data_IF_138393730080
#
_entry.id   IF_138393730080
#
_cell.length_a   1.000
_cell.length_b   1.000
_cell.length_c   1.000
_cell.angle_alpha   90.00
_cell.angle_beta   90.00
_cell.angle_gamma   90.00
#
_symmetry.space_group_name_H-M   'P 1'
#
loop_
_entity.id
_entity.type
_entity.pdbx_description
1 polymer ?
#
# COMPACT_ATOMS: atom_id res chain seq x y z
N UNK A 1 -26.21 -84.70 56.49
CA UNK A 1 -25.69 -85.51 55.65
C UNK A 1 -25.95 -85.29 54.15
N UNK A 2 -24.88 -84.93 53.20
CA UNK A 2 -24.90 -84.59 51.66
C UNK A 2 -25.62 -83.20 51.23
N UNK A 3 -25.04 -82.73 50.62
CA UNK A 3 -25.08 -81.74 49.06
C UNK A 3 -26.34 -81.25 48.80
N UNK A 4 -25.98 -79.38 48.31
CA UNK A 4 -25.51 -79.35 46.89
C UNK A 4 -25.07 -77.67 46.63
N UNK A 5 -23.79 -77.35 46.08
CA UNK A 5 -23.29 -76.52 45.21
C UNK A 5 -24.68 -75.34 44.84
N UNK A 6 -23.89 -73.58 45.01
CA UNK A 6 -24.05 -73.46 43.11
C UNK A 6 -22.88 -72.37 43.63
N UNK A 7 -21.85 -71.70 42.79
CA UNK A 7 -21.10 -70.89 42.38
C UNK A 7 -21.49 -70.21 42.13
N UNK A 8 -21.06 -68.45 42.09
CA UNK A 8 -21.32 -67.14 41.27
C UNK A 8 -20.28 -66.78 41.15
N UNK A 9 -19.47 -66.98 39.81
CA UNK A 9 -18.12 -66.26 39.70
C UNK A 9 -18.73 -64.56 39.23
N UNK A 10 -17.98 -63.65 40.22
CA UNK A 10 -18.02 -62.40 39.59
C UNK A 10 -16.86 -61.92 39.13
N UNK A 11 -16.44 -61.74 38.23
CA UNK A 11 -15.78 -60.95 36.97
C UNK A 11 -15.34 -59.58 37.53
N UNK A 12 -14.44 -59.13 37.78
CA UNK A 12 -13.77 -57.76 38.48
C UNK A 12 -13.45 -57.12 37.30
N UNK A 13 -13.51 -55.88 36.93
CA UNK A 13 -13.31 -55.36 35.66
C UNK A 13 -12.35 -53.94 36.38
N UNK A 14 -10.98 -54.46 36.26
CA UNK A 14 -10.24 -52.73 37.04
C UNK A 14 -10.19 -51.99 36.51
N UNK A 15 -10.23 -50.63 35.98
CA UNK A 15 -10.33 -49.76 35.72
C UNK A 15 -8.92 -48.99 36.11
N UNK A 16 -8.32 -48.99 35.34
CA UNK A 16 -6.68 -48.57 35.15
C UNK A 16 -7.20 -46.49 35.12
N UNK A 17 -6.98 -45.49 35.66
CA UNK A 17 -7.18 -44.44 35.35
C UNK A 17 -5.54 -43.73 35.13
N UNK A 18 -5.51 -43.90 34.00
CA UNK A 18 -5.08 -43.10 33.22
C UNK A 18 -5.07 -41.41 33.39
N UNK A 19 -4.25 -40.66 34.13
CA UNK A 19 -4.19 -38.82 34.20
C UNK A 19 -3.57 -38.71 32.45
N UNK A 20 -4.15 -38.15 31.46
CA UNK A 20 -4.10 -37.46 30.31
C UNK A 20 -3.37 -36.40 31.13
N UNK A 21 -2.50 -35.82 30.44
CA UNK A 21 -2.14 -34.25 30.71
C UNK A 21 -2.44 -33.83 29.45
N UNK A 22 -3.58 -33.19 29.34
CA UNK A 22 -3.61 -32.31 27.89
C UNK A 22 -2.93 -31.26 27.85
N UNK A 23 -2.26 -31.17 26.42
CA UNK A 23 -1.19 -29.64 26.29
C UNK A 23 -2.04 -28.55 26.40
N UNK A 24 -1.52 -28.03 27.57
CA UNK A 24 -2.03 -26.45 27.02
C UNK A 24 -2.59 -25.90 25.55
N UNK A 25 -4.00 -25.56 25.69
CA UNK A 25 -4.45 -24.84 24.70
C UNK A 25 -3.65 -23.88 24.10
N UNK A 26 -3.05 -23.98 23.58
CA UNK A 26 -2.47 -22.68 22.90
C UNK A 26 -3.78 -21.61 22.34
N UNK A 27 -3.68 -20.10 22.84
CA UNK A 27 -4.78 -19.47 22.85
C UNK A 27 -4.79 -19.48 21.35
N UNK A 28 -6.06 -18.60 20.61
CA UNK A 28 -5.78 -18.37 19.26
C UNK A 28 -4.85 -17.05 19.20
N UNK A 29 -3.92 -16.84 18.46
CA UNK A 29 -3.60 -15.70 17.71
C UNK A 29 -4.29 -14.97 16.88
N UNK A 30 -4.33 -13.92 18.13
CA UNK A 30 -5.56 -13.34 17.46
C UNK A 30 -4.44 -12.86 16.22
N UNK A 31 -5.86 -12.74 14.78
CA UNK A 31 -5.90 -12.86 13.50
C UNK A 31 -5.97 -10.94 14.03
N UNK A 32 -4.77 -10.64 13.13
CA UNK A 32 -4.08 -9.37 13.16
C UNK A 32 -5.71 -8.54 12.02
N UNK A 33 -6.18 -7.58 12.42
CA UNK A 33 -7.74 -6.97 12.40
C UNK A 33 -7.67 -6.43 10.61
N UNK A 34 -8.15 -7.12 9.88
CA UNK A 34 -8.31 -6.89 8.74
C UNK A 34 -7.99 -5.40 8.20
N UNK A 35 -7.38 -5.22 6.74
CA UNK A 35 -6.63 -3.97 6.62
C UNK A 35 -7.99 -3.01 6.25
N UNK A 36 -8.69 -1.62 6.45
CA UNK A 36 -9.45 -0.71 5.44
C UNK A 36 -9.06 -0.41 4.30
N UNK A 37 -9.88 -0.42 3.32
CA UNK A 37 -9.96 -0.03 2.26
C UNK A 37 -11.02 1.50 2.40
N UNK A 38 -10.54 2.60 2.11
CA UNK A 38 -10.91 3.54 1.68
C UNK A 38 -11.21 4.04 0.48
N UNK A 39 -12.26 5.18 0.02
CA UNK A 39 -12.56 5.59 -1.14
C UNK A 39 -13.17 7.29 -1.04
N UNK A 40 -12.73 7.95 -1.82
CA UNK A 40 -13.29 9.48 -1.85
C UNK A 40 -14.33 9.72 -3.31
N UNK A 41 -15.30 9.80 -2.66
CA UNK A 41 -16.77 9.99 -4.15
C UNK A 41 -16.90 11.19 -4.93
N UNK A 42 -17.50 11.22 -5.97
CA UNK A 42 -17.53 12.63 -6.69
C UNK A 42 -18.21 13.58 -5.85
N UNK A 43 -19.38 13.48 -4.84
CA UNK A 43 -19.30 14.26 -4.21
C UNK A 43 -18.53 14.74 -2.60
N UNK A 44 -17.28 14.01 -2.62
CA UNK A 44 -15.90 14.43 -1.99
C UNK A 44 -16.71 14.24 -0.43
N UNK A 45 -17.20 12.73 -0.45
CA UNK A 45 -17.42 12.18 0.78
C UNK A 45 -15.73 11.06 0.83
N UNK A 46 -14.97 11.23 1.99
CA UNK A 46 -14.23 10.44 2.29
C UNK A 46 -15.30 9.05 2.60
N UNK A 47 -14.81 7.95 2.31
CA UNK A 47 -16.01 6.59 2.62
C UNK A 47 -15.06 4.98 3.40
N UNK A 48 -15.10 4.42 3.99
CA UNK A 48 -15.08 3.32 4.08
C UNK A 48 -15.60 2.44 3.04
N UNK A 49 -14.91 1.30 2.29
CA UNK A 49 -15.58 0.38 0.85
C UNK A 49 -15.26 -0.77 1.99
N UNK A 50 -16.41 -1.72 2.40
CA UNK A 50 -16.41 -2.75 2.49
C UNK A 50 -16.38 -4.00 1.29
N UNK A 51 -15.05 -4.46 0.98
CA UNK A 51 -14.88 -4.87 -0.64
C UNK A 51 -15.52 -6.52 -0.18
N UNK A 52 -16.50 -7.14 0.48
CA UNK A 52 -17.31 -8.12 0.24
C UNK A 52 -18.59 -8.00 -0.17
N UNK A 53 -18.54 -6.69 0.52
CA UNK A 53 -20.36 -5.98 0.12
C UNK A 53 -20.43 -5.31 -0.98
N UNK A 54 -19.35 -4.75 -0.83
CA UNK A 54 -19.30 -3.22 -1.83
C UNK A 54 -19.90 -1.74 -0.98
N UNK A 55 -20.23 -1.87 0.81
CA UNK A 55 -20.95 -1.24 1.12
C UNK A 55 -20.52 0.04 1.52
N UNK A 56 -20.42 1.24 1.35
CA UNK A 56 -20.23 2.34 1.87
C UNK A 56 -20.59 2.77 2.99
N UNK A 57 -19.41 3.78 4.03
CA UNK A 57 -19.51 4.48 5.41
C UNK A 57 -19.23 5.37 5.06
N UNK A 58 -19.86 6.66 4.94
CA UNK A 58 -19.79 8.04 4.84
C UNK A 58 -18.65 8.27 5.91
N UNK A 59 -17.45 8.71 6.02
CA UNK A 59 -16.66 9.19 7.28
C UNK A 59 -16.51 10.82 7.58
N UNK A 60 -16.54 11.70 6.42
CA UNK A 60 -16.57 12.93 7.05
C UNK A 60 -16.40 13.56 5.14
N UNK A 61 -16.96 14.49 4.33
CA UNK A 61 -16.86 15.33 3.39
C UNK A 61 -15.96 16.36 3.32
N UNK A 62 -14.91 16.19 2.18
CA UNK A 62 -13.46 16.64 1.46
C UNK A 62 -13.86 18.21 1.13
N UNK A 63 -14.77 18.24 0.79
CA UNK A 63 -15.14 19.73 0.20
C UNK A 63 -14.54 20.87 1.08
N UNK A 64 -13.77 21.66 0.82
CA UNK A 64 -13.20 23.11 1.27
C UNK A 64 -14.54 24.01 1.08
N UNK A 65 -14.90 24.40 2.39
CA UNK A 65 -16.17 25.69 2.76
C UNK A 65 -15.07 26.70 2.49
N UNK A 66 -16.32 27.44 1.34
CA UNK A 66 -16.00 28.76 0.45
C UNK A 66 -15.35 28.35 -0.30
N UNK A 67 -14.70 27.16 -1.31
CA UNK A 67 -14.19 27.24 -2.74
C UNK A 67 -15.79 27.57 -3.35
N UNK A 68 -15.72 27.66 -4.34
CA UNK A 68 -16.28 27.81 -5.53
C UNK A 68 -16.43 25.66 -5.71
N UNK A 69 -15.12 25.51 -6.34
CA UNK A 69 -15.38 24.26 -6.28
C UNK A 69 -14.01 23.65 -5.48
N UNK A 70 -13.95 22.35 -4.80
CA UNK A 70 -13.22 21.89 -4.61
C UNK A 70 -12.90 19.90 -4.65
N UNK A 71 -12.01 19.43 -5.35
CA UNK A 71 -12.02 18.20 -5.85
C UNK A 71 -10.80 17.20 -5.17
N UNK A 72 -10.80 16.56 -4.38
CA UNK A 72 -9.80 15.85 -3.93
C UNK A 72 -9.57 14.37 -4.60
N UNK A 73 -8.09 14.17 -4.94
CA UNK A 73 -7.92 13.45 -6.47
C UNK A 73 -6.75 12.38 -5.29
N UNK A 74 -6.69 11.15 -5.70
CA UNK A 74 -5.44 10.43 -5.69
C UNK A 74 -5.47 10.06 -4.00
N UNK A 75 -6.16 9.09 -3.14
CA UNK A 75 -6.16 8.71 -2.06
C UNK A 75 -4.91 8.06 -2.12
N UNK A 76 -3.95 8.24 -0.84
CA UNK A 76 -2.76 7.06 -0.40
C UNK A 76 -2.80 6.93 0.71
N UNK A 77 -2.52 5.50 1.50
CA UNK A 77 -2.56 5.10 2.61
C UNK A 77 -0.98 5.18 3.45
N UNK A 78 -1.15 5.74 4.72
CA UNK A 78 0.08 5.07 5.62
C UNK A 78 -0.69 4.87 6.86
N UNK A 79 -0.65 3.29 7.03
CA UNK A 79 -0.94 2.49 7.91
C UNK A 79 -0.03 2.49 9.40
N UNK A 80 1.08 2.52 9.07
CA UNK A 80 2.12 3.14 10.13
C UNK A 80 1.71 4.02 10.71
N UNK A 81 1.38 5.49 10.15
CA UNK A 81 1.39 6.77 10.98
C UNK A 81 0.06 6.53 11.16
N UNK A 82 -1.09 6.31 10.96
CA UNK A 82 -2.43 5.95 11.20
C UNK A 82 -3.21 7.20 10.49
N UNK A 83 -2.64 7.60 9.14
CA UNK A 83 -2.63 8.59 8.04
C UNK A 83 -3.35 8.16 6.81
N UNK A 84 -4.31 9.04 6.58
CA UNK A 84 -4.27 9.21 4.70
C UNK A 84 -3.86 10.51 4.17
N UNK A 85 -3.18 10.22 3.34
CA UNK A 85 -3.20 11.62 2.11
C UNK A 85 -3.92 11.31 0.80
N UNK A 86 -4.63 13.00 0.58
CA UNK A 86 -5.05 13.07 -0.55
C UNK A 86 -4.91 14.59 -1.03
N UNK A 87 -4.53 14.51 -2.46
CA UNK A 87 -4.43 15.55 -2.88
C UNK A 87 -5.94 16.83 -2.92
N UNK A 88 -6.52 17.72 -2.69
CA UNK A 88 -7.11 18.54 -3.09
C UNK A 88 -6.77 19.56 -4.23
N UNK A 89 -7.15 19.67 -4.78
CA UNK A 89 -7.50 21.28 -6.17
C UNK A 89 -8.68 21.41 -5.62
N UNK A 90 -8.59 22.99 -5.16
CA UNK A 90 -9.48 23.74 -4.90
C UNK A 90 -9.51 25.16 -6.39
N UNK A 91 -10.87 25.75 -6.49
CA UNK A 91 -11.32 26.50 -7.41
C UNK A 91 -11.29 28.06 -6.19
N UNK A 92 -10.57 28.69 -5.87
CA UNK A 92 -11.04 30.04 -5.45
C UNK A 92 -11.07 31.45 -5.80
N UNK A 93 -11.76 32.28 -4.97
CA UNK A 93 -11.68 33.29 -5.68
C UNK A 93 -10.39 34.46 -4.63
N UNK A 94 -9.64 34.79 -4.90
CA UNK A 94 -9.05 35.75 -4.41
C UNK A 94 -8.95 37.50 -4.83
N UNK A 95 -8.29 38.38 -3.73
CA UNK A 95 -8.14 39.86 -4.61
C UNK A 95 -7.92 39.96 -5.81
N UNK A 96 -7.61 38.94 -6.42
CA UNK A 96 -6.41 39.50 -8.06
C UNK A 96 -7.52 38.37 -8.70
N UNK A 97 -8.43 37.74 -8.46
CA UNK A 97 -9.50 37.07 -9.10
C UNK A 97 -9.02 35.80 -9.11
N UNK A 98 -10.37 34.73 -9.60
CA UNK A 98 -10.42 33.19 -9.59
C UNK A 98 -9.20 32.27 -9.71
N UNK A 99 -8.59 31.08 -8.84
CA UNK A 99 -7.43 30.68 -9.11
C UNK A 99 -7.02 29.17 -8.64
N UNK A 100 -6.52 28.48 -9.51
CA UNK A 100 -6.43 26.97 -9.10
C UNK A 100 -5.39 27.06 -7.49
N UNK A 101 -5.85 26.34 -6.55
CA UNK A 101 -4.88 26.01 -5.62
C UNK A 101 -4.83 24.24 -5.45
N UNK A 102 -4.08 23.80 -5.15
CA UNK A 102 -3.30 22.52 -4.84
C UNK A 102 -3.11 22.74 -3.14
N UNK A 103 -3.49 21.43 -2.37
CA UNK A 103 -3.00 21.25 -1.06
C UNK A 103 -3.56 19.69 -0.90
N UNK A 104 -2.04 19.55 -0.12
CA UNK A 104 -1.87 18.48 0.34
C UNK A 104 -2.85 18.07 2.15
N UNK A 105 -4.03 17.34 1.56
CA UNK A 105 -4.69 17.07 2.84
C UNK A 105 -3.61 15.99 3.84
N UNK A 106 -3.75 15.83 5.25
CA UNK A 106 -3.21 14.66 6.02
C UNK A 106 -4.90 14.25 6.82
N UNK A 107 -5.44 13.69 7.01
CA UNK A 107 -6.52 12.68 7.30
C UNK A 107 -5.95 12.07 8.23
N UNK A 108 -6.44 11.82 9.28
CA UNK A 108 -6.14 10.76 10.49
C UNK A 108 -7.17 9.59 10.30
N UNK A 109 -6.65 8.35 9.90
CA UNK A 109 -7.42 7.33 9.15
C UNK A 109 -8.23 7.18 10.22
N UNK A 110 -8.28 7.05 11.85
CA UNK A 110 -9.12 6.35 12.75
C UNK A 110 -10.31 7.27 12.79
N UNK A 111 -9.73 8.38 12.91
CA UNK A 111 -11.09 9.61 13.27
C UNK A 111 -11.67 10.17 11.82
N UNK A 112 -11.19 10.02 10.68
CA UNK A 112 -11.31 10.77 9.72
C UNK A 112 -11.80 11.86 9.22
N UNK A 113 -11.18 12.68 10.61
CA UNK A 113 -10.69 14.52 10.10
C UNK A 113 -9.89 14.53 9.50
N UNK A 114 -9.59 15.79 8.24
CA UNK A 114 -8.30 16.71 8.50
C UNK A 114 -7.81 16.98 9.47
N UNK A 115 -6.26 16.42 9.82
CA UNK A 115 -5.59 17.25 10.33
C UNK A 115 -4.56 18.18 10.18
N UNK A 116 -4.45 18.23 8.96
CA UNK A 116 -3.29 19.01 8.81
C UNK A 116 -4.13 19.30 6.75
N UNK A 117 -3.78 20.79 6.66
CA UNK A 117 -3.93 21.38 5.00
C UNK A 117 -2.66 22.11 4.76
N UNK A 118 -2.14 21.53 4.06
CA UNK A 118 -0.79 22.52 3.45
C UNK A 118 -0.45 22.71 1.83
N UNK A 119 -0.07 24.14 1.68
CA UNK A 119 -0.12 24.13 -0.13
C UNK A 119 0.94 23.66 -0.40
N UNK A 120 0.80 22.63 -1.24
CA UNK A 120 1.58 21.97 -2.52
C UNK A 120 1.81 22.12 -3.96
N UNK A 121 2.74 21.18 -4.45
CA UNK A 121 2.46 21.33 -5.89
C UNK A 121 2.17 19.91 -6.58
N UNK A 122 1.92 18.66 -5.42
CA UNK A 122 1.76 17.30 -6.06
C UNK A 122 0.47 17.68 -6.99
N UNK A 123 0.48 16.68 -8.26
CA UNK A 123 -0.42 15.67 -9.02
C UNK A 123 -0.87 14.72 -8.34
N UNK A 124 -0.25 13.84 -8.09
CA UNK A 124 0.12 11.81 -8.09
C UNK A 124 0.76 11.81 -6.72
N UNK A 125 0.15 11.36 -6.01
CA UNK A 125 0.96 11.13 -4.56
C UNK A 125 0.95 9.61 -4.78
N UNK A 126 2.39 8.94 -3.92
CA UNK A 126 2.56 7.16 -3.42
C UNK A 126 3.31 7.35 -2.33
N UNK A 127 3.09 6.60 -1.13
CA UNK A 127 3.74 6.26 -0.13
C UNK A 127 4.14 4.93 0.56
N UNK A 128 5.29 4.95 0.05
CA UNK A 128 6.27 3.87 1.02
C UNK A 128 5.88 3.32 2.19
N UNK A 129 4.90 2.56 2.48
CA UNK A 129 4.48 2.00 3.52
C UNK A 129 5.55 1.29 4.39
N UNK A 130 7.11 0.95 3.90
CA UNK A 130 7.69 0.14 4.93
C UNK A 130 8.56 1.34 5.64
N UNK A 131 8.49 2.66 4.72
CA UNK A 131 9.29 3.80 5.05
C UNK A 131 8.51 4.75 5.94
N UNK A 132 7.58 4.96 5.62
CA UNK A 132 6.32 5.59 5.95
C UNK A 132 6.63 7.30 4.85
N UNK A 133 7.03 7.22 3.91
CA UNK A 133 7.96 8.27 3.49
C UNK A 133 6.49 8.57 2.25
N UNK A 134 6.47 9.86 2.05
CA UNK A 134 5.22 10.22 0.94
C UNK A 134 5.93 10.96 0.33
N UNK A 135 5.82 10.38 -1.08
CA UNK A 135 6.16 10.61 -2.68
C UNK A 135 5.66 11.44 -3.32
N UNK A 136 5.51 12.47 -4.17
CA UNK A 136 4.50 13.37 -4.85
C UNK A 136 5.11 13.24 -6.08
N UNK A 137 4.84 13.76 -7.28
CA UNK A 137 5.08 13.50 -8.60
C UNK A 137 4.17 14.62 -9.24
N UNK A 138 5.14 15.88 -10.00
CA UNK A 138 4.34 16.63 -10.73
C UNK A 138 3.67 16.48 -12.03
N UNK A 139 4.54 15.11 -12.49
CA UNK A 139 4.72 14.98 -14.48
C UNK A 139 5.88 14.91 -14.93
N UNK A 140 6.87 15.29 -13.85
CA UNK A 140 8.02 15.66 -14.54
C UNK A 140 9.21 15.33 -13.50
N UNK A 141 8.91 15.32 -12.86
CA UNK A 141 9.56 15.08 -10.96
C UNK A 141 9.77 14.10 -9.83
N UNK A 142 10.07 13.56 -9.70
CA UNK A 142 9.63 13.17 -8.17
C UNK A 142 10.10 13.67 -7.27
N UNK A 143 9.87 14.00 -6.02
CA UNK A 143 9.60 14.64 -4.92
C UNK A 143 9.24 13.39 -3.76
N UNK A 144 10.27 13.89 -2.72
CA UNK A 144 9.77 13.33 -1.37
C UNK A 144 8.85 15.10 -0.84
N UNK A 145 7.99 14.11 -0.21
CA UNK A 145 6.91 15.68 0.09
C UNK A 145 6.87 15.61 1.67
N UNK A 146 7.15 16.89 2.10
CA UNK A 146 6.64 17.04 3.81
C UNK A 146 5.11 17.01 4.23
N UNK A 147 4.85 16.19 4.68
CA UNK A 147 3.24 16.50 4.81
C UNK A 147 2.96 17.67 6.11
N UNK A 148 4.06 17.70 7.24
CA UNK A 148 3.57 19.11 8.01
C UNK A 148 4.12 20.43 6.99
N UNK A 149 4.78 20.78 6.17
CA UNK A 149 4.87 21.71 5.57
C UNK A 149 4.52 22.14 3.59
N UNK A 150 4.09 20.71 3.10
CA UNK A 150 4.32 21.17 1.99
C UNK A 150 5.21 20.82 1.08
N UNK A 151 6.74 20.86 1.51
CA UNK A 151 8.02 21.62 1.07
C UNK A 151 8.73 20.01 0.45
N UNK A 152 9.01 20.32 -0.33
CA UNK A 152 9.44 19.06 -1.40
C UNK A 152 11.19 18.97 -1.60
N UNK A 153 11.69 17.73 -1.88
CA UNK A 153 12.76 17.89 -1.72
C UNK A 153 13.08 16.99 -3.18
N UNK A 154 13.95 16.97 -3.88
CA UNK A 154 13.82 16.35 -5.30
C UNK A 154 14.45 15.22 -5.60
N UNK A 155 13.80 13.92 -5.94
CA UNK A 155 14.61 12.74 -5.51
C UNK A 155 15.14 12.56 -7.06
N UNK A 156 14.45 12.07 -7.94
CA UNK A 156 14.47 12.50 -9.56
C UNK A 156 13.83 12.76 -10.68
N UNK A 157 14.83 13.44 -11.50
CA UNK A 157 13.74 14.36 -12.46
C UNK A 157 13.58 12.75 -13.93
N UNK A 158 12.32 12.45 -14.55
CA UNK A 158 12.20 11.57 -14.68
C UNK A 158 12.15 11.91 -16.21
N UNK A 159 11.20 13.23 -16.87
CA UNK A 159 10.90 13.58 -17.93
C UNK A 159 12.02 15.22 -18.24
N UNK A 160 12.98 14.97 -18.61
CA UNK A 160 13.83 16.01 -19.32
C UNK A 160 13.49 16.52 -20.64
N UNK A 161 12.70 15.32 -21.27
CA UNK A 161 12.27 15.83 -22.81
C UNK A 161 10.58 14.87 -23.17
N UNK A 162 9.85 15.69 -23.36
CA UNK A 162 8.32 15.02 -24.46
C UNK A 162 7.24 15.28 -23.50
N UNK A 163 6.46 15.96 -24.00
CA UNK A 163 4.85 16.06 -23.52
C UNK A 163 4.08 15.06 -23.67
N UNK A 164 4.07 13.84 -22.25
CA UNK A 164 3.44 12.79 -22.23
C UNK A 164 2.77 12.74 -20.88
N UNK A 165 1.51 12.17 -21.10
CA UNK A 165 0.85 11.93 -19.54
C UNK A 165 1.47 10.72 -19.06
N UNK A 166 1.16 10.61 -17.65
CA UNK A 166 1.25 10.01 -16.66
C UNK A 166 0.02 9.41 -16.09
N UNK A 167 -1.04 8.30 -15.96
CA UNK A 167 -1.65 7.83 -15.51
C UNK A 167 -1.93 7.15 -14.63
N UNK A 168 -0.60 6.38 -13.90
CA UNK A 168 -0.77 5.99 -12.46
C UNK A 168 0.65 6.03 -12.11
N UNK A 169 0.70 5.81 -10.81
CA UNK A 169 1.95 5.39 -10.20
C UNK A 169 1.70 4.54 -8.91
N UNK A 170 2.40 3.62 -9.28
CA UNK A 170 2.58 2.53 -7.63
C UNK A 170 4.25 2.30 -6.95
N UNK A 171 4.00 1.67 -5.36
CA UNK A 171 5.71 1.57 -5.43
C UNK A 171 5.41 -0.27 -4.87
N UNK A 172 6.54 -0.81 -5.05
CA UNK A 172 6.87 -1.87 -4.09
C UNK A 172 8.01 -1.46 -3.42
N UNK A 173 7.13 -1.41 -1.91
CA UNK A 173 8.02 -0.93 -0.83
C UNK A 173 8.78 -1.60 -0.11
N UNK A 174 9.03 -3.19 -0.87
CA UNK A 174 10.08 -3.81 -0.48
C UNK A 174 11.78 -3.55 -1.25
N UNK A 175 11.30 -3.57 -2.51
CA UNK A 175 12.45 -3.19 -3.64
C UNK A 175 13.01 -1.39 -4.01
N UNK A 176 12.33 -0.82 -2.80
CA UNK A 176 11.85 0.86 -3.02
C UNK A 176 11.86 1.62 -4.18
N UNK A 177 10.99 0.53 -5.34
CA UNK A 177 11.02 1.10 -6.69
C UNK A 177 9.34 1.58 -7.03
N UNK A 178 9.24 2.43 -7.56
CA UNK A 178 8.60 3.70 -7.74
C UNK A 178 8.31 3.29 -9.12
N UNK A 179 6.67 2.42 -9.99
CA UNK A 179 6.76 2.50 -11.33
C UNK A 179 5.71 3.47 -11.83
N UNK A 180 5.75 3.61 -12.49
CA UNK A 180 4.91 4.61 -13.54
C UNK A 180 4.35 4.28 -14.99
N UNK A 181 2.94 4.82 -15.45
CA UNK A 181 2.54 4.19 -16.82
C UNK A 181 2.14 5.39 -17.27
N UNK A 182 2.78 5.33 -18.30
CA UNK A 182 3.28 6.55 -19.50
C UNK A 182 2.77 6.29 -20.53
N UNK A 183 1.97 7.00 -21.19
CA UNK A 183 1.32 7.18 -22.39
C UNK A 183 2.55 7.56 -23.31
N UNK A 184 2.61 6.59 -24.23
CA UNK A 184 3.68 6.39 -25.94
C UNK A 184 2.88 6.49 -27.09
N UNK A 185 3.12 7.75 -27.52
CA UNK A 185 2.47 8.79 -28.74
C UNK A 185 3.37 8.64 -29.74
N UNK A 186 4.64 8.25 -29.53
CA UNK A 186 5.74 8.00 -30.65
C UNK A 186 5.75 6.50 -31.36
N UNK A 187 4.78 7.25 -32.53
CA UNK A 187 4.31 6.20 -34.04
C UNK A 187 3.28 6.02 -34.02
N UNK A 188 2.26 6.29 -32.91
CA UNK A 188 0.66 5.86 -33.04
C UNK A 188 -0.10 6.22 -33.97
N UNK A 189 -0.72 5.19 -34.83
CA UNK A 189 -1.73 5.91 -36.03
C UNK A 189 -3.09 5.52 -35.93
N UNK A 190 -2.98 5.05 -34.84
CA UNK A 190 -4.73 4.29 -34.23
C UNK A 190 -4.68 4.26 -32.51
N UNK A 191 -3.89 3.52 -31.96
CA UNK A 191 -3.92 3.32 -30.61
C UNK A 191 -2.29 3.98 -29.79
N UNK A 192 -2.38 4.60 -29.13
CA UNK A 192 -1.12 5.01 -27.87
C UNK A 192 -1.05 3.63 -27.62
N UNK A 193 0.20 3.45 -27.09
CA UNK A 193 0.99 2.20 -26.09
C UNK A 193 1.63 2.63 -24.99
N UNK A 194 1.80 1.85 -23.73
CA UNK A 194 1.94 2.52 -22.65
C UNK A 194 3.82 1.88 -22.48
N UNK A 195 4.45 2.62 -21.76
CA UNK A 195 6.08 2.60 -21.61
C UNK A 195 5.95 2.45 -19.64
N UNK A 196 6.54 1.21 -18.89
CA UNK A 196 6.59 2.34 -17.77
C UNK A 196 8.09 2.38 -17.50
N UNK A 197 7.95 3.61 -16.42
CA UNK A 197 9.42 3.46 -15.89
C UNK A 197 9.32 2.83 -14.28
N UNK A 198 10.91 3.62 -14.08
CA UNK A 198 10.93 3.10 -12.42
C UNK A 198 12.04 3.82 -11.86
N UNK A 199 11.29 4.19 -11.14
CA UNK A 199 12.38 5.38 -10.16
C UNK A 199 13.05 4.63 -9.21
N UNK A 200 13.76 4.13 -8.93
CA UNK A 200 14.64 3.47 -6.99
C UNK A 200 14.54 5.05 -6.37
N UNK A 201 13.79 4.84 -5.24
CA UNK A 201 13.61 6.00 -4.29
C UNK A 201 15.04 6.21 -3.37
N UNK A 202 15.54 5.38 -3.36
CA UNK A 202 17.06 5.45 -2.38
C UNK A 202 18.04 6.12 -3.08
N UNK A 203 18.23 6.03 -4.21
CA UNK A 203 19.45 6.36 -4.88
C UNK A 203 19.10 7.47 -6.08
N UNK A 204 17.39 7.72 -6.03
CA UNK A 204 16.85 8.11 -7.57
C UNK A 204 17.32 7.90 -8.76
N UNK A 205 17.95 6.92 -9.07
CA UNK A 205 17.87 5.86 -10.48
C UNK A 205 16.65 5.90 -11.30
N UNK A 206 16.37 6.58 -12.20
CA UNK A 206 15.48 6.35 -13.47
C UNK A 206 15.63 5.21 -14.00
N UNK A 207 14.90 4.39 -14.54
CA UNK A 207 14.98 3.24 -15.77
C UNK A 207 14.30 3.35 -16.61
N UNK A 208 14.03 3.27 -17.69
CA UNK A 208 12.61 3.51 -18.73
C UNK A 208 12.79 1.85 -19.37
N UNK A 209 11.28 1.64 -18.87
CA UNK A 209 11.33 0.20 -19.79
C UNK A 209 10.95 -0.01 -20.94
N UNK A 210 10.76 -0.80 -21.75
CA UNK A 210 10.44 -1.06 -23.07
C UNK A 210 8.97 -0.71 -22.78
N UNK A 211 8.31 -0.47 -24.08
CA UNK A 211 7.27 0.62 -24.82
C UNK A 211 6.60 -1.87 -24.59
N UNK A 212 4.87 -1.36 -23.68
CA UNK A 212 3.99 -2.42 -23.71
C UNK A 212 3.44 -2.51 -25.14
N UNK A 213 2.87 -4.15 -24.98
CA UNK A 213 2.05 -4.41 -26.32
C UNK A 213 0.75 -3.79 -25.71
N UNK A 214 0.34 -3.08 -25.03
CA UNK A 214 -1.27 -3.02 -24.52
C UNK A 214 -1.11 -1.47 -24.10
N UNK A 215 -2.26 -0.19 -24.23
CA UNK A 215 -2.15 0.68 -23.47
C UNK A 215 -2.52 0.38 -21.82
N UNK A 216 -2.05 0.76 -20.73
CA UNK A 216 -2.19 -0.08 -19.78
C UNK A 216 -2.18 1.67 -18.56
N UNK A 217 -3.58 1.89 -18.17
CA UNK A 217 -3.65 3.17 -17.64
C UNK A 217 -3.54 3.21 -16.15
N UNK A 218 -3.83 1.86 -15.78
CA UNK A 218 -4.09 2.18 -14.20
C UNK A 218 -2.66 1.11 -13.53
N UNK A 219 -1.66 1.14 -13.09
CA UNK A 219 -0.91 -0.20 -12.16
C UNK A 219 -0.90 0.05 -10.90
N UNK A 220 -0.96 -1.14 -10.21
CA UNK A 220 -0.62 -1.29 -8.93
C UNK A 220 0.45 -2.79 -8.58
N UNK A 221 1.05 -3.11 -7.27
CA UNK A 221 1.84 -3.43 -6.83
C UNK A 221 1.27 -4.04 -5.80
N UNK A 222 1.12 -5.28 -5.93
CA UNK A 222 0.91 -6.23 -4.79
C UNK A 222 1.97 -5.95 -3.90
N UNK A 223 2.22 -5.37 -2.69
CA UNK A 223 2.95 -5.25 -2.15
C UNK A 223 4.21 -6.54 -0.87
N UNK A 224 2.91 -7.79 -1.01
CA UNK A 224 3.06 -9.09 -0.74
C UNK A 224 4.13 -10.23 -1.37
N UNK A 225 3.77 -9.86 -2.58
CA UNK A 225 4.23 -10.70 -3.88
C UNK A 225 5.61 -10.02 -4.50
N UNK A 226 5.50 -8.24 -4.41
CA UNK A 226 6.05 -7.86 -5.52
C UNK A 226 5.85 -8.02 -6.42
N UNK A 227 4.32 -8.66 -7.11
CA UNK A 227 3.91 -8.36 -8.35
C UNK A 227 3.53 -7.35 -9.12
N UNK A 228 3.91 -6.56 -10.22
CA UNK A 228 3.09 -5.48 -10.69
C UNK A 228 1.78 -6.46 -11.53
N UNK A 229 0.60 -5.21 -11.61
CA UNK A 229 0.01 -5.57 -12.24
C UNK A 229 -0.89 -4.07 -13.25
N UNK A 230 -1.59 -4.27 -13.97
CA UNK A 230 -2.13 -3.46 -14.38
C UNK A 230 -3.52 -3.34 -15.13
N UNK A 231 -4.21 -2.36 -15.63
CA UNK A 231 -5.72 -2.48 -16.60
C UNK A 231 -5.38 -2.11 -18.38
N UNK A 232 -5.93 -2.87 -18.72
CA UNK A 232 -5.47 -2.32 -20.05
C UNK A 232 -7.00 -0.93 -20.50
N UNK A 233 -6.11 -0.26 -21.15
CA UNK A 233 -7.15 0.18 -22.09
C UNK A 233 -7.89 -0.41 -23.39
N UNK A 234 -8.42 -1.59 -22.90
CA UNK A 234 -9.23 -2.27 -24.01
C UNK A 234 -11.21 -2.13 -24.28
N UNK A 235 -11.81 -2.73 -25.20
CA UNK A 235 -12.81 -2.90 -24.62
C UNK A 235 -13.54 -3.77 -23.16
N UNK A 236 -12.51 -4.61 -23.14
CA UNK A 236 -12.65 -5.64 -22.22
C UNK A 236 -11.87 -5.32 -20.85
N UNK A 237 -11.28 -4.02 -20.67
CA UNK A 237 -10.40 -3.57 -19.87
C UNK A 237 -9.96 -4.67 -19.45
N UNK A 238 -8.61 -5.14 -19.62
CA UNK A 238 -7.84 -6.50 -19.35
C UNK A 238 -6.98 -6.47 -18.00
N UNK A 239 -7.36 -6.90 -16.69
CA UNK A 239 -6.52 -6.97 -15.76
C UNK A 239 -5.31 -8.01 -16.28
N UNK A 240 -3.91 -7.50 -16.07
CA UNK A 240 -2.92 -7.93 -16.65
C UNK A 240 -1.71 -8.01 -15.40
N UNK A 241 -0.84 -9.53 -14.86
CA UNK A 241 0.39 -9.18 -14.60
C UNK A 241 1.48 -8.56 -15.22
N UNK A 242 2.39 -7.84 -15.06
CA UNK A 242 3.72 -7.60 -15.68
C UNK A 242 4.70 -7.93 -14.81
N UNK A 243 5.93 -8.42 -15.88
CA UNK A 243 6.90 -8.97 -14.96
C UNK A 243 7.95 -7.95 -15.06
N UNK A 244 7.81 -7.23 -13.52
CA UNK A 244 9.19 -6.22 -14.13
C UNK A 244 10.86 -6.48 -14.35
N UNK A 245 11.26 -7.51 -14.32
CA UNK A 245 12.50 -8.01 -15.03
C UNK A 245 12.51 -8.23 -16.65
N UNK A 246 11.13 -8.52 -17.00
CA UNK A 246 11.27 -8.96 -18.53
C UNK A 246 10.29 -7.74 -19.30
N UNK A 247 9.45 -7.40 -18.80
CA UNK A 247 8.44 -6.53 -19.26
C UNK A 247 7.16 -6.96 -20.14
N UNK A 248 7.26 -8.89 -19.46
CA UNK A 248 6.46 -9.68 -20.24
C UNK A 248 4.85 -9.25 -19.60
N UNK A 249 4.08 -9.06 -20.68
CA UNK A 249 2.65 -9.01 -20.05
C UNK A 249 1.97 -10.44 -19.82
N UNK A 250 1.19 -10.22 -19.18
CA UNK A 250 0.25 -11.79 -19.16
C UNK A 250 -1.22 -11.69 -18.33
N UNK A 251 -2.11 -12.14 -19.00
CA UNK A 251 -3.87 -11.67 -19.18
C UNK A 251 -3.76 -12.89 -17.42
N UNK A 252 -4.82 -11.72 -16.63
CA UNK A 252 -5.57 -12.51 -15.70
C UNK A 252 -6.46 -12.92 -15.68
N UNK A 253 -7.49 -11.64 -16.31
CA UNK A 253 -9.08 -11.84 -16.36
C UNK A 253 -9.33 -10.20 -17.21
N UNK A 254 -10.24 -10.31 -17.81
CA UNK A 254 -11.44 -9.24 -18.23
C UNK A 254 -12.10 -9.03 -16.98
N UNK A 255 -12.38 -7.36 -17.57
CA UNK A 255 -13.25 -7.20 -15.86
C UNK A 255 -14.42 -6.54 -16.60
N UNK A 256 -14.66 -6.36 -17.81
CA UNK A 256 -15.65 -6.26 -18.29
C UNK A 256 -16.04 -7.92 -19.96
N UNK A 257 -17.06 -8.32 -19.49
CA UNK A 257 -17.25 -9.95 -19.92
C UNK A 257 -17.76 -9.36 -21.24
N UNK A 258 -18.37 -8.55 -21.53
CA UNK A 258 -18.63 -8.47 -23.54
C UNK A 258 -18.14 -6.47 -23.79
N UNK A 259 -17.28 -7.12 -24.71
CA UNK A 259 -17.24 -5.60 -25.74
C UNK A 259 -18.41 -4.88 -26.57
N UNK A 260 -19.36 -5.73 -26.67
CA UNK A 260 -20.68 -5.26 -28.10
C UNK A 260 -21.62 -4.81 -26.82
N UNK A 261 -21.70 -4.45 -25.64
CA UNK A 261 -22.61 -4.17 -24.91
C UNK A 261 -22.67 -3.30 -23.31
N UNK A 262 -20.81 -3.25 -23.35
CA UNK A 262 -20.49 -2.14 -22.10
C UNK A 262 -19.38 -1.52 -21.97
N UNK A 263 -19.15 -0.49 -21.81
CA UNK A 263 -17.57 -0.18 -21.80
C UNK A 263 -17.73 0.03 -20.55
N UNK A 264 -16.15 -0.16 -20.00
CA UNK A 264 -15.92 -0.12 -19.08
C UNK A 264 -14.86 1.54 -18.74
N UNK A 265 -14.92 1.68 -17.37
CA UNK A 265 -13.85 2.64 -17.43
C UNK A 265 -12.98 2.73 -15.81
N UNK A 266 -12.01 2.24 -15.19
CA UNK A 266 -11.12 2.03 -14.41
C UNK A 266 -10.38 3.25 -14.14
N UNK A 267 -10.73 3.46 -12.97
CA UNK A 267 -9.63 4.90 -12.55
C UNK A 267 -9.26 4.98 -11.40
N UNK A 268 -9.11 4.09 -10.66
CA UNK A 268 -8.10 3.28 -9.17
C UNK A 268 -7.82 2.83 -8.98
N UNK A 269 -6.56 1.80 -8.54
CA UNK A 269 -6.12 0.66 -8.23
C UNK A 269 -5.50 0.83 -6.39
N UNK A 270 -5.69 -0.49 -6.04
CA UNK A 270 -5.10 -0.77 -4.52
C UNK A 270 -5.06 -2.23 -4.45
N UNK A 271 -3.64 -2.45 -3.42
CA UNK A 271 -3.58 -4.04 -3.26
C UNK A 271 -3.49 -4.08 -2.03
N UNK A 272 -4.55 -5.09 -0.81
CA UNK A 272 -3.55 -6.03 0.13
C UNK A 272 -3.25 -7.17 -0.16
N UNK A 273 -1.93 -6.86 0.29
CA UNK A 273 -0.37 -7.89 0.06
C UNK A 273 -0.89 -9.01 1.10
N UNK A 274 -1.12 -8.93 2.08
CA UNK A 274 -1.80 -9.96 3.00
C UNK A 274 -2.95 -11.19 2.21
N UNK A 275 -3.61 -10.80 1.53
CA UNK A 275 -4.18 -11.25 0.71
C UNK A 275 -4.63 -11.80 -0.61
N UNK A 276 -3.47 -11.19 -0.64
CA UNK A 276 -2.77 -11.45 -2.81
C UNK A 276 -4.11 -10.76 -3.39
N UNK A 277 -4.93 -9.55 -3.25
CA UNK A 277 -6.39 -8.96 -3.65
C UNK A 277 -5.68 -7.59 -4.02
N UNK A 278 -6.39 -7.08 -5.39
CA UNK A 278 -6.45 -6.30 -5.80
C UNK A 278 -7.98 -5.62 -5.65
N UNK A 279 -8.04 -4.38 -5.23
CA UNK A 279 -9.13 -3.42 -5.33
C UNK A 279 -9.27 -2.54 -6.75
N UNK A 280 -9.85 -1.92 -7.26
CA UNK A 280 -10.81 -1.38 -8.13
C UNK A 280 -11.76 -0.74 -8.05
N UNK A 281 -11.90 0.32 -8.70
CA UNK A 281 -13.47 1.02 -9.22
C UNK A 281 -13.56 0.24 -10.95
N UNK A 282 -14.61 0.13 -11.05
CA UNK A 282 -15.46 -0.54 -12.37
C UNK A 282 -16.52 0.53 -12.53
N UNK A 283 -16.33 1.80 -13.30
CA UNK A 283 -17.56 2.52 -14.18
C UNK A 283 -17.77 1.38 -15.41
N UNK A 284 -19.06 0.74 -15.63
CA UNK A 284 -19.18 0.26 -16.51
C UNK A 284 -20.60 0.83 -17.31
N UNK A 285 -20.76 0.94 -18.80
CA UNK A 285 -21.89 1.95 -19.44
C UNK A 285 -22.30 0.80 -20.07
N UNK A 286 -23.53 0.28 -19.85
CA UNK A 286 -24.42 -0.34 -20.85
C UNK A 286 -24.84 0.38 -22.16
N UNK A 287 -23.73 0.00 -23.34
CA UNK A 287 -24.59 0.92 -24.54
C UNK A 287 -26.08 0.53 -24.94
N UNK A 288 -26.32 -0.12 -24.64
CA UNK A 288 -28.24 -0.73 -25.26
C UNK A 288 -29.07 0.11 -24.41
N UNK A 289 -28.70 0.33 -23.04
CA UNK A 289 -29.89 1.39 -21.89
C UNK A 289 -29.26 2.23 -21.66
N UNK A 290 -28.26 3.09 -22.07
CA UNK A 290 -26.98 4.35 -21.59
C UNK A 290 -27.17 4.01 -20.01
N UNK A 291 -27.14 3.12 -19.51
CA UNK A 291 -26.97 3.27 -17.84
C UNK A 291 -25.79 2.61 -17.67
N UNK A 292 -25.56 3.62 -16.17
CA UNK A 292 -23.96 3.61 -15.76
C UNK A 292 -24.10 3.13 -14.22
N UNK A 293 -23.12 2.14 -14.36
CA UNK A 293 -22.97 1.39 -12.97
C UNK A 293 -21.55 1.05 -12.44
N UNK A 294 -21.25 2.10 -11.22
CA UNK A 294 -20.09 2.24 -11.16
C UNK A 294 -20.29 0.80 -9.91
N UNK A 295 -18.63 0.33 -9.29
CA UNK A 295 -19.06 -0.63 -8.21
C UNK A 295 -17.63 -0.86 -8.16
N UNK A 296 -16.94 -1.51 -7.21
CA UNK A 296 -16.07 -1.42 -6.47
C UNK A 296 -15.77 -3.08 -6.72
N UNK A 297 -14.55 -3.48 -7.36
CA UNK A 297 -14.30 -5.14 -7.85
C UNK A 297 -12.92 -5.32 -6.90
N UNK A 298 -12.80 -6.60 -6.53
CA UNK A 298 -11.80 -7.08 -6.12
C UNK A 298 -11.49 -8.49 -6.65
N UNK A 299 -10.30 -9.01 -7.41
CA UNK A 299 -9.46 -9.32 -7.57
C UNK A 299 -8.15 -10.12 -7.05
N UNK A 300 -8.36 -11.71 -7.03
CA UNK A 300 -7.32 -12.52 -6.11
C UNK A 300 -5.78 -12.32 -7.29
N UNK A 301 -5.32 -12.07 -7.30
CA UNK A 301 -3.68 -11.66 -8.13
C UNK A 301 -3.13 -12.61 -8.77
N UNK A 302 -3.43 -14.44 -7.64
CA UNK A 302 -3.10 -15.30 -8.24
C UNK A 302 -3.52 -16.14 -8.91
N UNK A 303 -5.01 -16.42 -8.82
CA UNK A 303 -5.99 -16.93 -9.52
C UNK A 303 -7.03 -16.37 -10.51
N UNK A 304 -7.06 -14.75 -10.68
CA UNK A 304 -7.62 -14.29 -11.28
C UNK A 304 -9.31 -14.24 -11.06
N UNK A 305 -9.73 -14.94 -9.91
CA UNK A 305 -11.11 -14.89 -9.64
C UNK A 305 -11.71 -13.55 -9.16
N UNK A 306 -12.79 -12.73 -9.81
CA UNK A 306 -12.94 -11.17 -9.61
C UNK A 306 -14.55 -11.81 -8.65
N UNK A 307 -14.75 -10.63 -7.59
CA UNK A 307 -15.82 -10.65 -6.80
C UNK A 307 -16.09 -9.15 -7.90
N UNK A 308 -17.63 -8.99 -8.13
CA UNK A 308 -18.04 -7.69 -7.86
C UNK A 308 -19.28 -7.06 -6.95
N UNK A 309 -18.86 -5.92 -6.23
CA UNK A 309 -19.74 -5.56 -5.63
C UNK A 309 -21.07 -4.89 -5.83
N UNK A 310 -22.11 -4.29 -5.22
CA UNK A 310 -23.08 -3.77 -5.94
C UNK A 310 -22.61 -2.43 -6.22
N UNK A 311 -23.32 -1.82 -7.37
CA UNK A 311 -23.58 -0.93 -8.11
C UNK A 311 -23.63 0.57 -7.07
N UNK A 312 -22.84 1.46 -6.74
CA UNK A 312 -23.11 2.88 -5.96
C UNK A 312 -23.93 3.94 -6.35
N UNK A 313 -24.80 4.66 -5.52
CA UNK A 313 -25.43 5.75 -6.12
C UNK A 313 -24.32 7.11 -6.17
N UNK A 314 -23.36 7.33 -6.20
CA UNK A 314 -21.57 8.37 -5.92
C UNK A 314 -20.82 7.55 -6.53
N UNK A 315 -20.35 8.17 -7.17
CA UNK A 315 -19.22 7.32 -7.88
C UNK A 315 -17.74 7.30 -7.21
N UNK A 316 -16.86 6.44 -7.09
CA UNK A 316 -15.72 7.16 -6.91
C UNK A 316 -14.62 8.19 -8.20
N UNK A 317 -13.88 9.02 -7.26
CA UNK A 317 -13.19 9.82 -7.72
C UNK A 317 -11.95 8.76 -8.34
N UNK A 318 -11.27 9.47 -9.62
CA UNK A 318 -10.01 8.83 -10.56
C UNK A 318 -9.07 9.12 -9.30
N UNK A 319 -8.09 8.06 -9.49
CA UNK A 319 -7.25 7.29 -8.21
C UNK A 319 -7.72 7.94 -6.76
N UNK A 320 -8.99 7.55 -6.50
CA UNK A 320 -9.67 7.61 -5.26
C UNK A 320 -9.91 6.93 -4.15
N UNK A 321 -9.16 5.79 -3.97
CA UNK A 321 -9.16 4.00 -3.45
C UNK A 321 -8.10 3.95 -3.08
N UNK A 322 -7.65 3.90 -1.64
CA UNK A 322 -6.16 3.64 -0.69
C UNK A 322 -6.94 2.48 -0.10
N UNK A 323 -6.12 1.54 0.24
CA UNK A 323 -5.93 0.36 0.95
C UNK A 323 -4.96 0.81 2.11
N UNK A 324 -5.57 0.43 3.50
CA UNK A 324 -4.75 1.11 4.81
C UNK A 324 -4.89 -0.79 5.44
N UNK A 325 -3.89 -1.15 4.54
CA UNK A 325 -3.52 -2.69 5.38
C UNK A 325 -3.57 -2.25 6.87
N UNK A 326 -3.34 -3.60 7.40
CA UNK A 326 -2.82 -3.54 8.63
C UNK A 326 -1.16 -2.91 8.86
N UNK A 327 -1.45 -1.83 9.94
CA UNK A 327 -0.29 -1.07 9.91
C UNK A 327 0.79 -2.18 10.30
N UNK A 328 2.36 -2.21 9.51
CA UNK A 328 3.34 -3.22 9.70
C UNK A 328 3.73 -3.16 10.76
N UNK A 329 3.98 -4.35 11.64
CA UNK A 329 4.18 -3.92 13.18
C UNK A 329 5.52 -3.72 13.13
N UNK A 330 6.12 -2.68 13.27
CA UNK A 330 7.33 -2.35 12.97
C UNK A 330 7.49 -1.74 14.80
N UNK A 331 8.50 -2.92 15.01
CA UNK A 331 8.87 -3.61 16.07
C UNK A 331 10.46 -3.43 16.41
N UNK A 332 10.70 -4.19 18.02
CA UNK A 332 12.10 -4.15 18.11
C UNK A 332 12.51 -5.49 17.55
N UNK A 333 11.86 -6.49 17.56
CA UNK A 333 11.91 -7.82 17.02
C UNK A 333 12.04 -7.82 15.02
N UNK A 334 10.92 -7.00 14.80
CA UNK A 334 11.06 -7.23 13.13
C UNK A 334 12.05 -5.98 12.73
N UNK A 335 12.83 -4.91 13.51
CA UNK A 335 13.56 -4.50 13.14
C UNK A 335 15.30 -5.44 13.12
N UNK A 336 15.21 -6.02 14.28
CA UNK A 336 16.32 -7.15 14.58
C UNK A 336 16.57 -8.00 13.01
N UNK A 337 15.36 -8.78 12.69
CA UNK A 337 14.87 -9.35 11.68
C UNK A 337 15.45 -8.92 10.58
N UNK A 338 15.40 -8.04 10.59
CA UNK A 338 15.68 -7.28 9.24
C UNK A 338 17.29 -7.20 9.19
N UNK A 339 17.72 -6.64 10.29
CA UNK A 339 19.59 -6.66 9.93
C UNK A 339 19.65 -8.20 9.83
N UNK A 340 19.23 -9.37 10.53
CA UNK A 340 19.33 -10.52 10.28
C UNK A 340 19.41 -10.74 8.86
N UNK A 341 18.11 -10.50 8.34
CA UNK A 341 17.69 -10.72 6.69
C UNK A 341 19.05 -10.31 5.67
N UNK A 342 19.25 -9.15 6.31
CA UNK A 342 20.59 -7.80 5.07
C UNK A 342 21.26 -8.88 5.69
N UNK A 343 22.03 -9.60 6.43
CA UNK A 343 23.53 -9.88 6.60
C UNK A 343 23.47 -11.22 5.84
N UNK A 344 22.03 -11.93 5.84
CA UNK A 344 22.34 -13.30 4.83
C UNK A 344 22.17 -12.99 3.48
N UNK A 345 21.11 -12.16 3.46
CA UNK A 345 21.45 -12.00 1.73
C UNK A 345 22.41 -11.10 0.96
N UNK A 346 23.55 -10.53 2.60
CA UNK A 346 24.69 -9.94 1.54
C UNK A 346 24.45 -8.26 1.73
N UNK A 347 23.66 -7.97 2.37
CA UNK A 347 23.57 -6.42 1.83
C UNK A 347 24.31 -5.53 3.16
N UNK A 348 24.37 -6.59 4.36
CA UNK A 348 25.49 -6.30 5.23
C UNK A 348 26.49 -7.13 4.98
N UNK A 349 27.64 -6.70 4.28
CA UNK A 349 28.78 -7.59 3.68
C UNK A 349 29.93 -8.03 4.99
N UNK A 350 30.01 -7.14 6.86
CA UNK A 350 30.57 -7.48 7.45
C UNK A 350 29.65 -8.21 8.76
N UNK A 351 29.77 -9.49 9.76
CA UNK A 351 29.12 -10.26 10.30
C UNK A 351 29.47 -9.32 11.87
N UNK A 352 30.76 -8.37 11.76
CA UNK A 352 30.69 -7.71 12.89
C UNK A 352 30.18 -6.34 13.24
N UNK A 353 29.66 -5.66 11.99
CA UNK A 353 28.67 -4.89 11.80
C UNK A 353 27.32 -5.48 11.79
N UNK A 354 26.96 -6.41 11.32
CA UNK A 354 25.47 -6.74 12.14
C UNK A 354 25.06 -7.17 13.57
N UNK A 355 26.25 -7.38 14.03
CA UNK A 355 26.10 -8.00 15.53
C UNK A 355 26.29 -6.83 16.76
N UNK A 356 27.33 -5.80 16.64
CA UNK A 356 26.73 -4.31 17.01
C UNK A 356 25.74 -4.02 17.02
N UNK A 357 24.94 -3.64 15.63
CA UNK A 357 23.73 -3.02 15.12
C UNK A 357 22.85 -4.23 15.88
N UNK A 358 22.70 -5.55 16.05
CA UNK A 358 21.72 -6.24 16.94
C UNK A 358 22.24 -5.88 18.33
N UNK A 359 23.08 -6.00 19.06
CA UNK A 359 23.33 -5.63 20.31
C UNK A 359 22.60 -4.33 20.90
N UNK A 360 22.97 -2.84 19.61
CA UNK A 360 21.90 -2.00 20.56
C UNK A 360 20.41 -1.94 20.11
N UNK A 361 19.83 -2.68 19.13
CA UNK A 361 18.83 -3.36 18.92
C UNK A 361 18.09 -3.87 20.47
N UNK A 362 18.77 -4.78 20.64
CA UNK A 362 18.41 -5.58 21.85
C UNK A 362 18.70 -4.66 23.25
N UNK A 363 19.60 -3.88 23.87
CA UNK A 363 19.49 -2.76 24.77
C UNK A 363 18.47 -1.93 24.67
N UNK A 364 18.13 -1.10 23.35
CA UNK A 364 16.81 -0.42 22.92
C UNK A 364 15.90 -0.99 23.18
N UNK A 365 15.29 -2.14 23.06
CA UNK A 365 14.09 -3.21 23.51
C UNK A 365 14.58 -3.22 25.45
N UNK A 366 15.26 -3.85 25.35
CA UNK A 366 15.20 -3.89 26.99
C UNK A 366 15.00 -2.62 27.80
N UNK A 367 15.42 -1.23 26.90
CA UNK A 367 15.02 0.05 27.64
C UNK A 367 13.56 0.07 27.59
N UNK A 368 12.97 -0.49 26.10
CA UNK A 368 11.13 0.05 25.85
C UNK A 368 10.60 -0.81 27.11
N UNK A 369 10.97 -2.59 27.27
CA UNK A 369 10.37 -3.33 27.90
C UNK A 369 10.71 -2.92 29.35
N UNK A 370 11.41 -1.78 30.08
CA UNK A 370 11.55 -0.92 31.11
C UNK A 370 10.78 0.49 31.43
N UNK A 371 10.21 0.63 30.06
CA UNK A 371 9.44 1.81 30.05
C UNK A 371 10.24 2.66 29.96
N UNK A 372 12.03 2.35 29.66
CA UNK A 372 12.95 3.78 29.39
C UNK A 372 12.69 4.64 28.04
N UNK A 373 11.54 5.30 27.90
CA UNK A 373 11.77 5.68 26.70
C UNK A 373 12.85 6.57 25.61
N UNK A 374 13.29 7.56 26.65
CA UNK A 374 14.12 7.87 26.71
C UNK A 374 15.44 7.41 26.25
N UNK A 375 15.48 7.03 27.23
CA UNK A 375 16.93 5.68 26.68
C UNK A 375 16.55 4.72 26.04
N UNK A 376 15.70 4.30 25.64
CA UNK A 376 15.92 3.24 24.10
C UNK A 376 15.66 4.38 22.82
N UNK A 377 15.49 5.54 22.84
CA UNK A 377 15.45 6.87 21.81
C UNK A 377 17.16 7.28 21.72
N UNK A 378 17.96 6.82 22.50
CA UNK A 378 19.05 7.32 22.92
C UNK A 378 19.90 6.04 21.99
N UNK A 379 19.80 5.53 22.20
CA UNK A 379 20.33 3.85 21.59
C UNK A 379 19.51 4.02 20.45
N UNK A 380 18.21 4.17 20.14
CA UNK A 380 17.94 3.81 18.32
C UNK A 380 19.09 4.90 17.73
N UNK A 381 18.76 5.89 18.31
CA UNK A 381 19.68 7.55 17.82
C UNK A 381 21.20 6.86 17.30
N UNK A 382 21.64 5.94 17.82
CA UNK A 382 23.04 5.28 17.79
C UNK A 382 23.33 4.85 16.92
N UNK A 383 22.07 3.88 17.06
CA UNK A 383 21.92 2.71 16.24
C UNK A 383 21.73 3.28 14.78
N UNK A 384 20.88 4.61 14.39
CA UNK A 384 20.90 5.21 13.56
C UNK A 384 22.17 5.85 12.62
N UNK A 385 22.67 6.27 13.70
CA UNK A 385 24.28 6.94 13.16
C UNK A 385 25.31 5.87 12.98
N UNK A 386 25.16 4.83 13.51
CA UNK A 386 26.16 3.53 13.30
C UNK A 386 25.85 3.02 11.52
N UNK A 387 24.85 2.89 11.53
CA UNK A 387 23.78 2.56 9.50
C UNK A 387 24.19 3.66 8.89
N UNK A 388 23.97 5.08 9.31
CA UNK A 388 24.77 5.88 8.38
C UNK A 388 26.41 6.10 8.53
N UNK A 389 26.79 5.48 9.77
CA UNK A 389 28.38 5.56 8.92
C UNK A 389 29.15 4.68 8.01
N UNK A 390 28.54 3.68 8.41
CA UNK A 390 28.06 2.24 7.27
C UNK A 390 27.46 2.43 6.24
N UNK A 391 26.54 3.08 5.89
CA UNK A 391 26.09 2.80 4.71
C UNK A 391 26.79 3.60 3.57
N UNK A 392 26.79 2.35 2.45
CA UNK A 392 27.83 2.46 1.03
C UNK A 392 29.04 2.03 1.30
N UNK A 393 29.63 1.76 2.69
CA UNK A 393 30.97 0.74 3.19
C UNK A 393 30.31 -0.72 3.11
N UNK A 394 29.87 -1.00 4.33
CA UNK A 394 29.65 -2.21 4.95
C UNK A 394 27.88 -2.75 5.25
N UNK A 395 27.48 -1.40 4.81
CA UNK A 395 25.87 -1.66 4.52
C UNK A 395 25.44 -1.09 3.09
N UNK A 396 24.38 -2.08 2.49
CA UNK A 396 23.75 -1.18 1.26
C UNK A 396 22.78 0.11 1.28
N UNK A 397 23.48 1.38 0.24
CA UNK A 397 22.95 2.06 1.09
C UNK A 397 21.12 1.75 1.09
N UNK A 398 20.39 1.56 0.01
CA UNK A 398 18.67 1.03 0.11
C UNK A 398 18.65 0.35 2.14
N UNK A 399 19.53 -0.88 2.22
CA UNK A 399 19.03 -1.37 3.54
C UNK A 399 19.23 -0.18 4.47
N UNK A 400 20.07 0.65 4.34
CA UNK A 400 20.68 1.58 5.33
C UNK A 400 19.66 2.34 5.69
N UNK A 401 18.92 3.04 4.65
CA UNK A 401 17.87 4.16 4.32
C UNK A 401 16.65 3.73 5.12
N UNK A 402 16.29 2.08 4.89
CA UNK A 402 15.16 0.98 5.65
C UNK A 402 15.54 1.33 6.86
N UNK A 403 16.64 0.79 7.93
CA UNK A 403 16.87 0.49 9.29
C UNK A 403 16.99 1.62 9.59
N UNK A 404 17.27 2.95 9.05
CA UNK A 404 17.23 4.47 9.84
C UNK A 404 15.94 4.63 10.03
N UNK A 405 14.75 4.46 8.89
CA UNK A 405 13.63 4.25 8.91
C UNK A 405 12.67 3.77 9.70
N UNK A 406 12.71 2.52 9.91
CA UNK A 406 12.10 1.10 10.88
C UNK A 406 13.18 2.00 12.64
N UNK A 407 13.96 2.37 12.48
CA UNK A 407 14.41 2.67 14.38
C UNK A 407 13.83 4.29 14.33
N UNK A 408 13.89 4.88 13.47
CA UNK A 408 13.07 6.28 13.77
C UNK A 408 11.43 6.31 14.16
N UNK A 409 10.91 5.06 13.72
CA UNK A 409 9.55 4.85 13.59
C UNK A 409 9.44 4.65 15.34
N UNK A 410 10.54 3.33 15.50
CA UNK A 410 10.43 3.02 16.64
C UNK A 410 10.85 4.14 18.07
N UNK A 411 11.66 4.98 17.61
CA UNK A 411 12.01 6.04 18.53
C UNK A 411 10.75 7.00 19.24
N UNK A 412 10.05 7.18 17.91
CA UNK A 412 8.76 8.38 17.94
C UNK A 412 7.67 7.57 18.80
N UNK A 413 7.62 6.42 18.61
CA UNK A 413 6.54 5.12 19.21
C UNK A 413 6.70 4.60 20.62
N UNK A 414 7.34 5.00 21.44
CA UNK A 414 7.80 4.52 22.37
C UNK A 414 6.40 4.11 23.52
N UNK A 415 5.82 2.61 23.72
CA UNK A 415 4.73 2.54 24.37
C UNK A 415 4.69 3.36 26.16
#
# INVERSE_FOLDING_TARGET
>A
MFKKFFRRAALGVTIAVVLLTLPAAVAPVSAAAPGTLYGVTRSQDLVTIDPATGAFAVLSNLFLSGALDSQTFNLVANPAAGKLYGNRMSFVNTSSGSVFQNELLTINASTCAVVNSVSSQPNTLVVDQSTGTLFAFDGFSLFRLNPGTGGTTKVATVNDSFGSFIWSLDIDPNAHIIYASREDISGATEDATTQIFTVNTTNGAVTTGPVLAHTVRQIVVDPGSGRLFGVTESFTHDFISIDPSTWSEKFVVALVPSADTSLGVNFGLAADGSTHTVFGDLETIDISTNDVSDQVISIQDETGDINMGPSFSDFIVSAGIAFAGPAPTINPDTLKAAVQSALASGAITKSGVAKNLLAELNDAQAARNRGQCKTAGNVYQQFINDVTAQAGKSIAPATASQLVSEAQFLMVNCP
#
